data_IF_166408006722
#
_entry.id   IF_166408006722
#
_cell.length_a   1.000
_cell.length_b   1.000
_cell.length_c   1.000
_cell.angle_alpha   90.00
_cell.angle_beta   90.00
_cell.angle_gamma   90.00
#
_symmetry.space_group_name_H-M   'P 1'
#
loop_
_entity.id
_entity.type
_entity.pdbx_description
1 polymer ?
#
# COMPACT_ATOMS: atom_id res chain seq x y z
N UNK A 1 -26.03 -37.12 17.85
CA UNK A 1 -27.02 -35.76 17.39
C UNK A 1 -25.91 -34.96 16.66
N UNK A 2 -25.93 -34.98 15.31
CA UNK A 2 -24.31 -34.18 14.44
C UNK A 2 -25.60 -32.97 14.19
N UNK A 3 -24.90 -31.97 14.65
CA UNK A 3 -25.74 -30.60 13.80
C UNK A 3 -24.88 -29.86 12.99
N UNK A 4 -25.20 -30.46 12.05
CA UNK A 4 -24.46 -29.62 10.38
C UNK A 4 -24.33 -27.96 10.31
N UNK A 5 -23.95 -27.16 11.06
CA UNK A 5 -24.19 -25.34 10.94
C UNK A 5 -24.78 -25.31 9.19
N UNK A 6 -25.58 -25.00 8.77
CA UNK A 6 -26.24 -24.18 7.69
C UNK A 6 -25.45 -23.28 7.37
N UNK A 7 -24.64 -22.88 6.45
CA UNK A 7 -24.39 -21.43 5.88
C UNK A 7 -25.10 -21.01 5.02
N UNK A 8 -25.44 -19.28 5.64
CA UNK A 8 -26.36 -18.89 4.43
C UNK A 8 -25.78 -18.15 3.54
N UNK A 9 -26.88 -19.21 2.48
CA UNK A 9 -26.69 -18.05 1.06
C UNK A 9 -26.54 -16.96 1.33
N UNK A 10 -25.43 -15.89 0.17
CA UNK A 10 -25.51 -14.11 0.02
C UNK A 10 -25.31 -14.75 -1.02
N UNK A 11 -25.83 -12.97 -1.54
CA UNK A 11 -25.81 -12.78 -3.12
C UNK A 11 -24.15 -12.74 -3.61
N UNK A 12 -24.36 -13.62 -5.17
CA UNK A 12 -23.17 -13.49 -5.80
C UNK A 12 -22.94 -11.97 -6.01
N UNK A 13 -21.15 -11.98 -6.21
CA UNK A 13 -20.27 -10.60 -6.77
C UNK A 13 -20.74 -10.95 -8.06
N UNK A 14 -21.20 -9.72 -8.36
CA UNK A 14 -21.37 -8.88 -10.05
C UNK A 14 -20.65 -10.42 -10.97
N UNK A 15 -21.17 -10.49 -11.87
CA UNK A 15 -20.68 -11.21 -13.07
C UNK A 15 -19.36 -11.15 -13.48
N UNK A 16 -18.70 -11.67 -14.21
CA UNK A 16 -17.36 -11.87 -14.80
C UNK A 16 -16.77 -11.25 -16.32
N UNK A 17 -17.86 -10.55 -16.87
CA UNK A 17 -17.92 -10.02 -18.39
C UNK A 17 -17.86 -8.51 -18.27
N UNK A 18 -17.36 -7.78 -17.92
CA UNK A 18 -17.02 -6.82 -17.75
C UNK A 18 -15.79 -6.54 -18.14
N UNK A 19 -15.26 -5.43 -19.10
CA UNK A 19 -13.82 -5.11 -19.35
C UNK A 19 -13.39 -4.53 -18.02
N UNK A 20 -12.20 -4.90 -17.62
CA UNK A 20 -10.86 -4.55 -16.30
C UNK A 20 -11.38 -3.02 -16.00
N UNK A 21 -12.00 -2.24 -16.21
CA UNK A 21 -12.12 -1.17 -15.77
C UNK A 21 -12.20 -0.81 -14.34
N UNK A 22 -11.52 -0.71 -13.35
CA UNK A 22 -11.09 -1.15 -11.96
C UNK A 22 -12.12 0.09 -11.38
N UNK A 23 -13.13 -0.91 -10.56
CA UNK A 23 -14.43 -0.77 -9.63
C UNK A 23 -14.16 0.74 -8.52
N UNK A 24 -13.05 1.37 -8.98
CA UNK A 24 -12.62 2.41 -7.80
C UNK A 24 -13.92 3.46 -7.65
N UNK A 25 -14.61 3.04 -6.73
CA UNK A 25 -15.44 4.03 -6.37
C UNK A 25 -15.06 5.28 -5.66
N UNK A 26 -15.14 6.54 -6.14
CA UNK A 26 -14.64 7.84 -5.56
C UNK A 26 -15.82 8.00 -4.74
N UNK A 27 -15.74 8.82 -3.64
CA UNK A 27 -17.00 9.75 -2.78
C UNK A 27 -18.25 10.11 -3.92
N UNK A 28 -19.10 10.57 -4.02
CA UNK A 28 -20.07 10.92 -5.01
C UNK A 28 -19.91 12.52 -4.52
N UNK A 29 -19.17 13.59 -5.46
CA UNK A 29 -19.44 14.88 -5.07
C UNK A 29 -20.51 15.45 -4.17
N UNK A 30 -20.03 15.99 -2.83
CA UNK A 30 -21.11 16.95 -1.86
C UNK A 30 -21.33 18.12 -2.81
N UNK A 31 -22.68 18.42 -3.45
CA UNK A 31 -22.87 19.28 -4.50
C UNK A 31 -23.07 20.67 -3.58
N UNK A 32 -22.07 21.67 -3.62
CA UNK A 32 -21.89 22.73 -2.76
C UNK A 32 -23.25 23.51 -3.89
N UNK A 33 -24.07 23.54 -3.31
CA UNK A 33 -25.37 24.55 -3.57
C UNK A 33 -25.12 25.89 -3.55
N UNK A 34 -24.87 26.41 -5.12
CA UNK A 34 -25.01 27.94 -5.07
C UNK A 34 -26.26 28.39 -5.31
N UNK A 35 -26.63 29.02 -4.01
CA UNK A 35 -27.64 30.38 -4.27
C UNK A 35 -27.15 31.53 -5.51
N UNK A 36 -27.85 31.96 -6.51
CA UNK A 36 -27.94 32.83 -7.61
C UNK A 36 -28.75 33.91 -6.79
N UNK A 37 -28.33 35.03 -6.48
CA UNK A 37 -28.74 36.32 -6.76
C UNK A 37 -28.07 37.19 -7.28
N UNK A 38 -28.54 37.36 -8.78
CA UNK A 38 -28.14 38.48 -9.23
C UNK A 38 -28.53 40.05 -8.86
N UNK A 39 -28.09 41.15 -9.07
CA UNK A 39 -28.28 42.06 -9.31
C UNK A 39 -27.39 43.09 -9.58
N UNK A 40 -28.16 43.85 -10.28
CA UNK A 40 -27.44 45.16 -11.28
C UNK A 40 -26.14 45.60 -10.77
N UNK A 41 -25.24 46.43 -11.65
CA UNK A 41 -24.92 47.78 -12.21
C UNK A 41 -23.90 47.78 -12.90
N UNK A 42 -23.61 47.96 -13.91
CA UNK A 42 -22.71 48.31 -14.84
C UNK A 42 -23.01 50.41 -14.90
N UNK A 43 -22.16 50.83 -14.15
CA UNK A 43 -21.70 52.22 -14.85
C UNK A 43 -20.11 52.75 -14.26
N UNK A 44 -19.66 53.41 -14.56
CA UNK A 44 -18.27 54.66 -14.47
C UNK A 44 -16.95 53.47 -14.95
N UNK A 45 -16.91 52.99 -15.89
CA UNK A 45 -15.22 53.34 -16.83
C UNK A 45 -15.04 54.83 -17.33
N UNK A 46 -14.26 54.96 -16.42
CA UNK A 46 -13.03 56.03 -17.19
C UNK A 46 -12.52 57.09 -16.01
N UNK A 47 -11.36 56.97 -15.02
CA UNK A 47 -10.38 57.95 -14.73
C UNK A 47 -9.73 57.00 -13.48
N UNK A 48 -8.46 56.28 -14.24
CA UNK A 48 -8.15 55.90 -13.28
C UNK A 48 -6.25 55.39 -13.39
N UNK A 49 -5.58 54.80 -14.83
CA UNK A 49 -4.48 54.46 -15.26
C UNK A 49 -3.20 55.22 -15.17
N UNK A 50 -3.31 56.58 -14.41
CA UNK A 50 -1.99 57.15 -14.01
C UNK A 50 -1.61 56.44 -12.33
N UNK A 51 -2.44 56.47 -11.28
CA UNK A 51 -2.28 56.43 -9.87
C UNK A 51 -1.75 54.89 -9.63
N UNK A 52 -2.67 53.81 -10.54
CA UNK A 52 -2.44 52.55 -10.24
C UNK A 52 -0.34 52.28 -10.74
N UNK A 53 -0.26 52.56 -12.05
CA UNK A 53 1.30 52.36 -12.17
C UNK A 53 2.29 53.48 -11.19
N UNK A 54 1.63 54.20 -10.52
CA UNK A 54 2.66 54.74 -9.82
C UNK A 54 2.89 54.02 -8.23
N UNK A 55 1.44 53.35 -7.75
CA UNK A 55 1.63 52.85 -6.55
C UNK A 55 2.35 51.10 -7.03
N UNK A 56 2.48 50.88 -8.06
CA UNK A 56 2.93 49.15 -8.02
C UNK A 56 4.02 49.76 -8.27
N UNK A 57 4.91 50.67 -8.92
CA UNK A 57 6.25 51.27 -9.00
C UNK A 57 6.72 51.32 -7.26
N UNK A 58 6.15 52.11 -6.63
CA UNK A 58 6.75 52.25 -5.29
C UNK A 58 6.35 51.23 -4.33
N UNK A 59 5.49 50.31 -4.53
CA UNK A 59 5.75 48.96 -4.07
C UNK A 59 6.69 48.03 -4.31
N UNK A 60 7.29 47.63 -5.56
CA UNK A 60 8.49 47.61 -6.28
C UNK A 60 9.59 48.13 -5.25
N UNK A 61 9.99 49.15 -5.52
CA UNK A 61 10.92 49.45 -5.47
C UNK A 61 10.92 49.32 -3.45
N UNK A 62 9.85 49.21 -2.59
CA UNK A 62 10.04 49.16 -1.87
C UNK A 62 10.33 47.43 -1.12
N UNK A 63 9.96 47.08 -2.04
CA UNK A 63 10.41 45.60 -1.98
C UNK A 63 11.50 45.03 -1.87
N UNK A 64 12.11 45.71 -3.42
CA UNK A 64 13.54 45.57 -3.73
C UNK A 64 14.71 45.72 -2.59
N UNK A 65 13.95 47.19 -2.15
CA UNK A 65 14.82 47.92 -0.79
C UNK A 65 14.63 46.77 0.70
N UNK A 66 13.71 46.50 0.36
CA UNK A 66 13.37 45.45 2.12
C UNK A 66 13.98 44.07 1.44
N UNK A 67 14.31 43.24 0.37
CA UNK A 67 15.33 42.56 0.03
C UNK A 67 16.31 42.80 0.17
N UNK A 68 16.99 43.88 -0.43
CA UNK A 68 18.41 44.51 -0.20
C UNK A 68 19.02 44.48 1.66
N UNK A 69 17.61 44.94 2.19
CA UNK A 69 18.58 45.37 3.24
C UNK A 69 18.41 43.79 4.38
N UNK A 70 17.49 42.80 3.99
CA UNK A 70 17.20 41.31 4.30
C UNK A 70 18.48 40.12 3.79
N UNK A 71 18.98 40.78 2.37
CA UNK A 71 19.82 39.87 1.88
C UNK A 71 21.28 39.45 2.92
N UNK A 72 21.79 40.64 3.55
CA UNK A 72 22.72 39.85 4.21
C UNK A 72 22.38 38.93 5.44
N UNK A 73 21.23 39.28 5.87
CA UNK A 73 20.34 38.22 7.08
C UNK A 73 20.19 36.76 6.71
N UNK A 74 19.52 36.86 5.08
CA UNK A 74 19.54 35.62 4.20
C UNK A 74 20.82 34.44 4.33
N UNK A 75 21.81 35.38 3.85
CA UNK A 75 23.28 34.77 3.86
C UNK A 75 23.96 34.54 4.94
N UNK A 76 23.78 34.63 6.14
CA UNK A 76 24.23 34.87 7.62
C UNK A 76 23.79 33.59 7.93
N UNK A 77 22.33 33.40 7.63
CA UNK A 77 21.65 31.85 7.57
C UNK A 77 22.50 30.87 6.56
N UNK A 78 23.76 30.57 7.45
CA UNK A 78 24.59 29.86 6.60
C UNK A 78 24.36 28.69 7.65
N UNK A 79 22.94 27.58 7.29
CA UNK A 79 22.76 26.48 8.04
C UNK A 79 24.32 26.16 8.51
N UNK A 80 24.65 25.70 9.83
CA UNK A 80 25.68 25.08 10.18
C UNK A 80 25.76 23.90 9.19
N UNK A 81 27.01 23.88 8.21
CA UNK A 81 27.05 22.11 7.25
C UNK A 81 26.44 21.24 8.25
N UNK A 82 25.76 20.64 8.39
CA UNK A 82 25.63 19.29 8.07
C UNK A 82 26.42 18.82 8.84
N UNK A 83 25.62 18.24 10.49
CA UNK A 83 26.26 17.76 11.36
C UNK A 83 26.40 16.64 11.11
N UNK A 84 26.19 16.00 9.98
CA UNK A 84 26.09 14.94 9.61
C UNK A 84 27.58 14.17 10.51
N UNK A 85 27.33 13.04 11.34
CA UNK A 85 27.88 12.32 12.22
C UNK A 85 29.09 11.94 10.88
N UNK A 86 30.45 12.04 10.99
CA UNK A 86 30.78 11.22 10.01
C UNK A 86 31.21 9.69 10.29
N UNK A 87 30.31 9.50 9.57
CA UNK A 87 30.35 7.95 9.84
C UNK A 87 31.27 7.40 8.80
N UNK A 88 32.45 6.36 9.39
CA UNK A 88 33.27 6.38 9.03
C UNK A 88 32.90 5.30 7.83
N UNK A 89 33.43 5.30 6.50
CA UNK A 89 32.40 4.60 5.37
C UNK A 89 33.34 3.10 5.68
N UNK A 90 34.93 2.79 5.98
CA UNK A 90 35.19 1.91 6.25
C UNK A 90 34.81 1.24 7.23
N UNK A 91 34.04 1.40 8.12
CA UNK A 91 33.29 0.83 9.36
C UNK A 91 31.60 0.37 9.52
N UNK A 92 31.50 0.57 8.09
CA UNK A 92 30.33 0.41 7.81
C UNK A 92 30.11 -1.30 6.91
N UNK A 93 29.13 -1.82 6.75
CA UNK A 93 29.40 -3.49 6.02
C UNK A 93 29.23 -2.73 4.84
N UNK A 94 30.16 -3.60 3.47
CA UNK A 94 29.56 -3.04 2.79
C UNK A 94 28.46 -3.84 1.97
N UNK A 95 28.30 -2.75 1.21
CA UNK A 95 26.32 -2.88 0.62
C UNK A 95 26.51 -4.17 -0.78
N UNK A 96 26.01 -5.18 -0.98
CA UNK A 96 26.53 -5.91 -2.00
C UNK A 96 26.06 -5.77 -2.98
N UNK A 97 26.24 -6.34 -4.13
CA UNK A 97 25.80 -6.21 -5.80
C UNK A 97 24.48 -6.87 -5.03
N UNK A 98 22.72 -6.52 -6.20
CA UNK A 98 22.15 -6.90 -6.29
C UNK A 98 22.08 -8.58 -6.73
N UNK A 99 21.37 -9.67 -5.79
CA UNK A 99 21.47 -11.33 -6.69
C UNK A 99 20.75 -11.13 -7.29
N UNK A 100 20.88 -11.70 -8.58
CA UNK A 100 19.19 -12.08 -9.55
C UNK A 100 19.67 -13.30 -9.87
N UNK A 101 18.77 -14.09 -10.36
CA UNK A 101 18.47 -15.39 -10.69
C UNK A 101 19.01 -15.55 -11.93
N UNK A 102 20.11 -16.74 -11.97
CA UNK A 102 21.20 -16.85 -13.14
C UNK A 102 20.57 -18.18 -14.00
N UNK A 103 19.81 -19.24 -13.43
CA UNK A 103 19.50 -20.34 -13.95
C UNK A 103 18.25 -19.90 -14.86
N UNK A 104 17.44 -19.02 -14.25
CA UNK A 104 16.32 -18.42 -14.65
C UNK A 104 16.30 -17.09 -15.14
N UNK A 105 17.28 -16.53 -15.53
CA UNK A 105 17.45 -15.04 -16.15
C UNK A 105 16.39 -14.76 -17.40
N UNK A 106 16.29 -15.69 -18.46
CA UNK A 106 14.83 -15.80 -19.74
C UNK A 106 13.53 -15.46 -18.00
N UNK A 107 13.11 -16.16 -17.58
CA UNK A 107 12.12 -16.57 -16.45
C UNK A 107 12.28 -14.82 -16.23
N UNK A 108 13.04 -14.36 -15.29
CA UNK A 108 13.02 -13.37 -14.93
C UNK A 108 12.67 -12.06 -16.24
N UNK A 109 13.35 -12.28 -16.95
CA UNK A 109 13.53 -11.11 -18.19
C UNK A 109 11.82 -10.90 -18.75
N UNK A 110 11.24 -12.49 -18.80
CA UNK A 110 10.34 -12.39 -19.23
C UNK A 110 8.73 -12.37 -18.44
N UNK A 111 9.01 -12.04 -17.11
CA UNK A 111 8.10 -11.23 -15.81
C UNK A 111 8.54 -9.64 -15.61
N UNK A 112 9.72 -9.35 -15.74
CA UNK A 112 10.04 -8.31 -15.91
C UNK A 112 9.18 -7.46 -17.25
N UNK A 113 9.17 -8.00 -18.10
CA UNK A 113 7.91 -7.28 -19.08
C UNK A 113 6.59 -7.34 -19.15
N UNK A 114 6.03 -8.48 -18.31
CA UNK A 114 5.00 -8.84 -18.37
C UNK A 114 4.47 -7.66 -16.94
N UNK A 115 5.44 -7.74 -15.93
CA UNK A 115 5.08 -6.65 -14.92
C UNK A 115 5.05 -5.25 -15.27
N UNK A 116 5.86 -4.84 -16.22
CA UNK A 116 5.68 -3.69 -16.86
C UNK A 116 4.25 -3.30 -17.97
N UNK A 117 3.63 -4.08 -17.74
CA UNK A 117 2.24 -4.06 -18.66
C UNK A 117 1.41 -3.28 -17.96
N UNK A 118 0.49 -2.50 -18.49
CA UNK A 118 -0.28 -1.79 -17.17
C UNK A 118 -1.70 -3.00 -17.09
N UNK A 119 -1.78 -3.86 -17.85
CA UNK A 119 -2.78 -4.93 -17.45
C UNK A 119 -2.50 -5.56 -16.32
N UNK A 120 -1.48 -5.90 -16.27
CA UNK A 120 -0.70 -6.57 -15.17
C UNK A 120 -0.50 -5.34 -13.99
N UNK A 121 -0.44 -3.84 -14.45
CA UNK A 121 -0.03 -3.47 -12.91
C UNK A 121 -1.30 -2.88 -12.07
N UNK A 122 -2.33 -2.94 -13.32
CA UNK A 122 -3.99 -2.52 -13.20
C UNK A 122 -4.81 -3.44 -11.95
N UNK A 123 -4.30 -4.70 -12.45
CA UNK A 123 -4.62 -6.15 -12.02
C UNK A 123 -3.94 -6.55 -10.16
N UNK A 124 -2.49 -5.98 -10.72
CA UNK A 124 -2.14 -5.94 -9.14
C UNK A 124 -2.68 -5.28 -8.27
N UNK A 125 -3.03 -4.11 -8.63
CA UNK A 125 -3.33 -2.84 -7.82
C UNK A 125 -4.97 -2.81 -7.17
N UNK A 126 -5.89 -3.81 -8.23
CA UNK A 126 -6.78 -4.06 -7.93
C UNK A 126 -6.75 -5.25 -6.50
N UNK A 127 -5.55 -6.15 -6.70
CA UNK A 127 -5.68 -7.38 -6.21
C UNK A 127 -5.73 -6.98 -4.44
N UNK A 128 -4.53 -5.91 -4.73
CA UNK A 128 -4.38 -4.95 -3.12
C UNK A 128 -5.43 -4.00 -2.89
N UNK A 129 -5.83 -3.50 -3.62
CA UNK A 129 -7.37 -2.59 -3.22
C UNK A 129 -8.21 -3.50 -2.54
N UNK A 130 -8.42 -4.34 -3.19
CA UNK A 130 -10.06 -5.60 -2.83
C UNK A 130 -9.69 -6.38 -1.83
N UNK A 131 -8.28 -6.55 -1.40
CA UNK A 131 -7.95 -6.75 0.69
C UNK A 131 -8.26 -5.68 1.22
N UNK A 132 -7.66 -4.69 0.80
CA UNK A 132 -8.15 -3.44 1.74
C UNK A 132 -9.76 -2.96 2.13
N UNK A 133 -10.32 -3.13 0.82
CA UNK A 133 -12.06 -3.35 1.29
C UNK A 133 -12.50 -4.21 2.54
N UNK A 134 -11.78 -5.09 2.61
CA UNK A 134 -12.29 -6.18 3.41
C UNK A 134 -11.82 -5.89 5.25
N UNK A 135 -12.52 -5.58 5.90
CA UNK A 135 -12.04 -4.74 7.20
C UNK A 135 -11.63 -5.83 8.04
N UNK A 136 -10.36 -6.79 7.78
CA UNK A 136 -10.20 -7.71 8.90
C UNK A 136 -9.45 -7.18 10.52
N UNK A 137 -10.52 -6.53 10.87
CA UNK A 137 -10.20 -5.50 12.59
C UNK A 137 -10.16 -5.91 13.17
N UNK A 138 -8.71 -6.42 13.57
CA UNK A 138 -8.28 -6.93 15.21
C UNK A 138 -8.84 -5.91 16.09
N UNK A 139 -9.61 -6.28 17.17
CA UNK A 139 -9.70 -5.03 18.66
C UNK A 139 -8.85 -5.80 19.88
N UNK A 140 -8.99 -4.97 20.18
CA UNK A 140 -7.92 -5.47 21.50
C UNK A 140 -9.23 -6.09 23.01
N UNK A 141 -10.07 -5.98 22.27
CA UNK A 141 -11.06 -6.49 23.54
C UNK A 141 -11.82 -7.82 22.44
N UNK A 142 -11.63 -8.45 21.70
CA UNK A 142 -11.75 -9.57 20.98
C UNK A 142 -12.29 -10.74 21.47
N UNK A 143 -12.92 -11.09 21.85
CA UNK A 143 -13.54 -12.29 22.28
C UNK A 143 -12.68 -13.81 21.55
N UNK A 144 -12.91 -15.00 21.75
CA UNK A 144 -12.11 -16.31 21.36
C UNK A 144 -12.90 -16.68 19.63
N UNK A 145 -12.37 -16.96 18.90
CA UNK A 145 -12.97 -17.02 17.47
C UNK A 145 -14.67 -17.52 17.51
N UNK A 146 -14.55 -18.58 18.77
CA UNK A 146 -16.40 -19.20 18.57
C UNK A 146 -16.97 -18.72 19.13
N UNK A 147 -16.81 -17.25 20.19
CA UNK A 147 -17.37 -16.54 20.99
C UNK A 147 -17.89 -15.25 20.10
N UNK A 148 -16.90 -14.94 19.41
CA UNK A 148 -16.87 -13.27 19.30
C UNK A 148 -17.43 -13.09 17.51
N UNK A 149 -18.64 -13.12 16.83
CA UNK A 149 -18.82 -12.95 15.34
C UNK A 149 -17.84 -12.38 14.89
N UNK A 150 -16.91 -10.51 15.05
CA UNK A 150 -16.68 -9.98 14.81
C UNK A 150 -15.10 -10.62 13.77
N UNK A 151 -14.62 -12.22 14.27
CA UNK A 151 -13.69 -12.83 13.60
C UNK A 151 -14.44 -13.34 12.31
N UNK A 152 -15.95 -13.63 11.99
CA UNK A 152 -16.88 -13.72 10.56
C UNK A 152 -16.02 -13.01 9.42
N UNK A 153 -15.50 -11.67 9.86
CA UNK A 153 -14.49 -11.19 8.78
C UNK A 153 -13.83 -11.84 7.51
N UNK A 154 -12.69 -12.82 8.58
CA UNK A 154 -11.81 -13.74 7.93
C UNK A 154 -11.87 -14.35 7.41
N UNK A 155 -13.26 -15.06 7.12
CA UNK A 155 -13.70 -15.80 6.28
C UNK A 155 -14.22 -14.61 4.72
N UNK A 156 -14.53 -13.85 4.59
CA UNK A 156 -14.84 -13.27 3.51
C UNK A 156 -13.45 -12.79 2.68
N UNK A 157 -12.32 -12.73 3.91
CA UNK A 157 -10.80 -12.04 3.37
C UNK A 157 -10.91 -13.55 2.73
N UNK A 158 -10.77 -14.99 3.29
CA UNK A 158 -10.38 -16.54 2.92
C UNK A 158 -11.24 -16.55 1.54
N UNK A 159 -12.42 -16.23 1.18
CA UNK A 159 -13.14 -16.11 0.15
C UNK A 159 -12.84 -15.62 -1.30
N UNK A 160 -12.16 -14.20 -1.00
CA UNK A 160 -11.39 -13.60 -1.67
C UNK A 160 -10.23 -13.64 -2.41
N UNK A 161 -9.12 -14.08 -1.18
CA UNK A 161 -7.84 -15.14 -1.80
C UNK A 161 -8.26 -15.83 -2.11
N UNK A 162 -9.21 -17.19 -2.31
CA UNK A 162 -9.40 -18.39 -3.44
C UNK A 162 -9.77 -18.13 -4.47
N UNK A 163 -11.09 -17.42 -4.71
CA UNK A 163 -11.51 -16.46 -5.64
C UNK A 163 -10.17 -15.66 -6.71
N UNK A 164 -9.59 -14.92 -6.21
CA UNK A 164 -8.31 -14.02 -6.61
C UNK A 164 -7.00 -14.80 -7.09
N UNK A 165 -6.85 -15.93 -6.56
CA UNK A 165 -5.67 -16.62 -6.77
C UNK A 165 -6.24 -18.07 -7.10
N UNK A 166 -6.97 -19.05 -8.35
CA UNK A 166 -7.22 -19.66 -8.15
C UNK A 166 -6.61 -20.86 -8.65
N UNK A 167 -5.00 -20.56 -9.76
CA UNK A 167 -3.84 -21.39 -9.43
C UNK A 167 -3.17 -21.77 -8.31
N UNK A 168 -3.17 -20.91 -7.51
CA UNK A 168 -2.49 -20.95 -6.18
C UNK A 168 -3.40 -22.28 -5.55
N UNK A 169 -4.57 -21.96 -5.43
CA UNK A 169 -5.87 -22.64 -4.31
C UNK A 169 -5.39 -24.55 -4.96
N UNK A 170 -5.60 -24.29 -6.67
CA UNK A 170 -5.77 -25.51 -7.41
C UNK A 170 -4.20 -26.19 -7.13
N UNK A 171 -3.12 -25.73 -6.85
CA UNK A 171 -2.21 -26.31 -6.76
C UNK A 171 -1.47 -26.65 -5.61
N UNK A 172 -1.43 -25.46 -4.54
CA UNK A 172 -0.88 -26.06 -3.62
C UNK A 172 -1.92 -26.54 -2.57
N UNK A 173 -0.94 -27.15 -1.13
CA UNK A 173 -1.77 -27.37 -0.28
C UNK A 173 -2.27 -26.34 0.48
N UNK A 174 -3.21 -26.37 0.61
CA UNK A 174 -3.63 -25.44 1.53
C UNK A 174 -4.47 -26.22 3.12
N UNK A 175 -3.93 -25.69 4.56
CA UNK A 175 -3.87 -26.12 5.71
C UNK A 175 -4.63 -24.63 6.35
N UNK A 176 -5.79 -24.89 6.97
CA UNK A 176 -6.46 -23.86 7.88
C UNK A 176 -5.57 -24.34 9.09
N UNK A 177 -5.14 -23.45 10.29
CA UNK A 177 -4.44 -23.77 11.62
C UNK A 177 -5.23 -23.04 12.14
N UNK A 178 -5.72 -23.64 13.42
CA UNK A 178 -6.36 -23.08 14.33
C UNK A 178 -8.10 -22.95 13.73
N UNK A 179 -8.21 -21.47 13.63
CA UNK A 179 -10.05 -21.12 12.96
C UNK A 179 -9.64 -20.36 11.59
N UNK A 180 -8.44 -19.48 11.91
CA UNK A 180 -8.66 -18.40 10.08
C UNK A 180 -6.98 -18.40 10.21
N UNK A 181 -5.93 -18.95 10.15
CA UNK A 181 -4.91 -18.82 9.71
C UNK A 181 -4.33 -20.11 8.35
N UNK A 182 -3.71 -19.33 7.80
CA UNK A 182 -3.60 -20.28 6.43
C UNK A 182 -2.58 -20.59 6.00
N UNK A 183 -2.32 -21.72 5.71
CA UNK A 183 -0.39 -22.29 5.39
C UNK A 183 -0.99 -22.68 3.85
N UNK A 184 -0.15 -22.31 2.87
CA UNK A 184 -0.11 -23.03 1.78
C UNK A 184 1.42 -23.58 1.21
N UNK A 185 1.42 -24.92 1.14
CA UNK A 185 2.61 -25.71 0.82
C UNK A 185 2.76 -25.73 -0.26
N UNK A 186 3.91 -25.53 -1.02
CA UNK A 186 4.14 -26.08 -2.51
C UNK A 186 5.55 -26.55 -2.42
N UNK A 187 5.26 -27.73 -2.53
CA UNK A 187 6.27 -28.89 -2.13
C UNK A 187 6.92 -28.96 -3.35
N UNK A 188 8.03 -28.48 -3.10
CA UNK A 188 9.50 -28.67 -3.80
C UNK A 188 9.88 -30.08 -4.68
N UNK A 189 10.50 -30.09 -5.37
CA UNK A 189 10.48 -31.18 -6.38
C UNK A 189 12.23 -32.00 -5.49
N UNK A 190 12.74 -31.59 -4.68
CA UNK A 190 13.56 -32.35 -3.80
C UNK A 190 13.65 -31.94 -2.35
N UNK A 191 13.20 -33.23 -1.71
CA UNK A 191 12.28 -33.12 -0.36
C UNK A 191 13.36 -32.97 0.92
N UNK A 192 14.59 -32.95 0.31
CA UNK A 192 16.21 -32.66 1.10
C UNK A 192 16.42 -31.87 1.48
N UNK A 193 15.93 -30.91 0.77
CA UNK A 193 16.65 -29.19 0.59
C UNK A 193 15.66 -28.84 1.75
N UNK A 194 15.88 -27.33 2.60
CA UNK A 194 15.20 -26.74 3.92
C UNK A 194 14.31 -25.92 3.13
N UNK A 195 13.34 -25.81 3.39
CA UNK A 195 12.00 -24.95 3.01
C UNK A 195 12.32 -23.40 3.24
N UNK A 196 11.68 -22.72 2.46
CA UNK A 196 11.89 -21.62 2.22
C UNK A 196 10.26 -21.26 3.05
N UNK A 197 10.34 -20.44 3.77
CA UNK A 197 8.88 -19.73 4.84
C UNK A 197 8.56 -18.29 3.97
N UNK A 198 8.21 -18.17 4.01
CA UNK A 198 7.36 -16.83 3.15
C UNK A 198 6.08 -16.28 4.52
N UNK A 199 6.09 -15.13 4.39
CA UNK A 199 4.66 -14.47 5.73
C UNK A 199 4.64 -13.11 5.83
N UNK A 200 2.95 -12.81 5.78
CA UNK A 200 2.03 -11.70 6.16
C UNK A 200 1.00 -11.91 6.81
N UNK A 201 0.75 -11.12 7.28
CA UNK A 201 -0.73 -11.30 8.28
C UNK A 201 -1.88 -10.20 7.81
N UNK A 202 -2.89 -11.09 7.88
CA UNK A 202 -4.55 -10.51 7.10
C UNK A 202 -5.52 -9.28 8.27
N UNK A 203 -4.64 -9.33 9.23
CA UNK A 203 -5.59 -8.29 10.43
C UNK A 203 -5.11 -6.96 10.25
N UNK A 204 -5.80 -6.12 10.87
CA UNK A 204 -5.37 -4.50 10.81
C UNK A 204 -5.62 -3.71 11.60
N UNK A 205 -5.30 -2.70 12.65
CA UNK A 205 -5.41 -2.20 14.07
C UNK A 205 -6.90 -1.62 13.33
N UNK A 206 -8.27 -0.94 14.30
CA UNK A 206 -8.85 -0.61 14.55
C UNK A 206 -8.60 1.11 13.49
N UNK A 207 -9.56 1.79 12.98
CA UNK A 207 -9.57 3.08 13.22
C UNK A 207 -10.63 4.16 14.22
N UNK A 208 -9.70 5.39 14.31
CA UNK A 208 -10.61 5.90 15.19
C UNK A 208 -11.91 6.83 14.49
N UNK A 209 -12.78 6.49 15.34
CA UNK A 209 -14.57 6.91 14.94
C UNK A 209 -14.31 8.75 14.18
N UNK A 210 -13.95 8.96 15.65
CA UNK A 210 -13.47 10.53 16.49
C UNK A 210 -12.75 11.36 14.60
N UNK A 211 -11.84 10.03 14.23
CA UNK A 211 -11.03 10.76 13.06
C UNK A 211 -11.66 10.35 11.31
N UNK A 212 -12.68 10.13 11.69
CA UNK A 212 -12.99 9.85 9.98
C UNK A 212 -13.48 10.98 8.63
N UNK A 213 -13.78 11.97 9.25
CA UNK A 213 -13.63 13.26 8.33
C UNK A 213 -11.94 13.60 8.25
N UNK A 214 -11.20 13.30 8.54
CA UNK A 214 -9.80 13.91 8.58
C UNK A 214 -8.81 12.82 7.47
N UNK A 215 -9.73 11.46 6.75
CA UNK A 215 -9.11 10.34 6.15
C UNK A 215 -9.70 11.53 4.67
N UNK A 216 -8.46 11.48 3.73
CA UNK A 216 -8.45 11.96 2.69
C UNK A 216 -9.57 10.96 2.24
N UNK A 217 -9.37 9.33 2.02
CA UNK A 217 -10.05 8.69 1.06
C UNK A 217 -10.54 7.89 2.32
N UNK A 218 -11.82 7.36 2.33
CA UNK A 218 -12.10 6.47 3.50
C UNK A 218 -11.29 5.08 3.78
N UNK A 219 -11.03 5.04 4.87
CA UNK A 219 -9.92 3.81 5.78
C UNK A 219 -10.20 2.49 4.92
N UNK A 220 -11.28 1.94 4.41
CA UNK A 220 -11.71 0.67 3.99
C UNK A 220 -12.22 1.11 2.47
N UNK A 221 -11.48 2.00 1.58
CA UNK A 221 -11.90 1.88 0.18
C UNK A 221 -10.94 1.26 -0.87
N UNK A 222 -9.78 1.08 -0.60
CA UNK A 222 -8.86 0.18 -0.80
C UNK A 222 -8.33 1.36 -2.39
N UNK A 223 -9.29 2.43 -2.26
CA UNK A 223 -8.88 3.60 -3.63
C UNK A 223 -7.70 3.49 -4.21
N UNK A 224 -7.31 3.30 -5.98
CA UNK A 224 -6.14 3.75 -6.41
C UNK A 224 -6.45 4.58 -7.49
N UNK A 225 -5.78 5.72 -6.81
CA UNK A 225 -5.84 7.18 -7.24
C UNK A 225 -4.97 7.75 -8.71
N UNK A 226 -4.04 6.71 -9.00
CA UNK A 226 -3.25 7.03 -9.98
C UNK A 226 -1.38 6.88 -9.30
N UNK A 227 -1.57 6.90 -8.50
CA UNK A 227 0.06 6.65 -7.26
C UNK A 227 -0.58 6.00 -5.95
N UNK A 228 -1.35 6.40 -5.38
CA UNK A 228 -1.42 5.83 -4.11
C UNK A 228 -2.29 4.65 -4.28
N UNK A 229 -2.64 3.86 -3.47
CA UNK A 229 -3.46 2.65 -2.97
C UNK A 229 -3.55 2.60 -1.47
N UNK A 230 -4.57 3.57 -1.16
CA UNK A 230 -5.46 4.07 -0.28
C UNK A 230 -6.21 3.01 0.73
N UNK A 231 -5.87 3.32 1.97
CA UNK A 231 -6.26 2.56 3.21
C UNK A 231 -5.94 1.84 3.81
N UNK A 232 -6.29 1.69 5.23
CA UNK A 232 -5.76 0.91 6.70
C UNK A 232 -5.56 -1.01 6.10
N UNK A 233 -4.31 -1.49 6.62
CA UNK A 233 -4.16 -2.48 5.82
C UNK A 233 -3.13 -2.43 4.25
N UNK A 234 -3.39 -1.09 3.99
CA UNK A 234 -2.21 -1.06 2.80
C UNK A 234 -1.29 -1.36 2.66
N UNK A 235 -0.51 -0.58 3.85
CA UNK A 235 0.99 -0.85 4.51
C UNK A 235 1.46 -2.25 5.54
N UNK A 236 0.25 -1.99 6.37
CA UNK A 236 0.73 -3.31 7.20
C UNK A 236 -0.96 -3.87 7.59
N UNK A 237 -0.98 -5.68 6.74
CA UNK A 237 0.55 -6.21 6.21
C UNK A 237 -0.38 -7.00 4.71
N UNK A 238 -1.66 -6.30 4.37
CA UNK A 238 -2.60 -7.06 3.04
C UNK A 238 -1.16 -6.63 1.75
N UNK A 239 -0.10 -5.80 1.53
CA UNK A 239 0.32 -5.63 0.51
C UNK A 239 1.75 -7.67 0.84
N UNK A 240 1.80 -7.51 2.19
CA UNK A 240 2.64 -8.92 2.23
C UNK A 240 1.37 -10.14 1.87
N UNK A 241 0.24 -9.89 2.26
CA UNK A 241 -0.58 -11.23 2.20
C UNK A 241 -1.01 -11.13 1.15
N UNK A 242 -1.21 -10.70 -0.14
CA UNK A 242 -1.35 -10.46 -1.55
C UNK A 242 -0.01 -10.80 -2.49
N UNK A 243 1.01 -10.44 -1.71
CA UNK A 243 2.50 -11.22 -2.13
C UNK A 243 3.04 -12.46 -1.50
N UNK A 244 3.05 -13.05 -0.32
CA UNK A 244 3.55 -13.43 1.38
C UNK A 244 2.67 -13.68 2.07
N UNK A 245 2.66 -14.78 2.67
CA UNK A 245 1.43 -14.92 3.82
C UNK A 245 2.00 -15.71 5.52
N UNK A 246 1.70 -14.88 6.34
CA UNK A 246 2.58 -14.78 8.07
C UNK A 246 1.76 -15.80 9.28
N UNK A 247 2.04 -17.07 9.38
CA UNK A 247 2.05 -17.02 10.97
C UNK A 247 2.72 -18.17 10.74
N UNK A 248 4.32 -17.83 11.03
CA UNK A 248 5.30 -19.51 11.35
C UNK A 248 6.26 -18.63 12.34
N UNK A 249 5.93 -18.47 13.59
CA UNK A 249 6.82 -17.83 14.54
C UNK A 249 7.19 -19.39 15.60
N UNK A 250 6.36 -20.32 15.41
CA UNK A 250 6.84 -21.81 15.57
C UNK A 250 7.84 -22.74 14.65
N UNK A 251 8.16 -22.24 13.88
CA UNK A 251 8.57 -23.01 12.93
C UNK A 251 10.19 -23.45 12.27
N UNK A 252 10.41 -21.86 12.75
CA UNK A 252 11.87 -21.54 12.93
C UNK A 252 12.48 -20.40 13.46
N UNK A 253 13.72 -20.70 13.71
CA UNK A 253 13.87 -19.29 15.24
C UNK A 253 14.93 -18.42 13.92
N UNK A 254 14.99 -18.62 12.98
CA UNK A 254 15.72 -17.88 12.02
C UNK A 254 14.79 -16.95 11.32
N UNK A 255 13.71 -16.35 11.65
CA UNK A 255 13.01 -15.30 11.27
C UNK A 255 13.69 -13.75 10.72
N UNK A 256 13.43 -13.40 9.64
CA UNK A 256 14.31 -12.44 9.13
C UNK A 256 12.50 -11.36 8.66
N UNK A 257 12.14 -10.58 9.15
CA UNK A 257 11.14 -9.72 8.92
C UNK A 257 11.63 -8.30 8.39
N UNK A 258 10.61 -8.37 6.85
CA UNK A 258 11.66 -7.76 5.31
C UNK A 258 10.09 -7.36 5.11
N UNK A 259 9.53 -6.01 5.14
CA UNK A 259 8.89 -5.13 4.04
C UNK A 259 9.65 -5.11 2.73
N UNK A 260 9.23 -5.36 1.54
CA UNK A 260 10.01 -4.88 0.60
C UNK A 260 9.58 -3.58 0.02
N UNK A 261 9.75 -2.37 0.88
CA UNK A 261 9.42 -1.07 0.47
C UNK A 261 10.33 -0.12 1.07
N UNK A 262 10.94 1.29 0.19
CA UNK A 262 11.30 2.28 0.29
C UNK A 262 10.61 3.24 1.25
N UNK A 263 11.56 3.76 1.93
CA UNK A 263 11.15 5.04 2.71
C UNK A 263 10.49 5.79 2.42
N UNK A 264 10.23 5.94 1.03
CA UNK A 264 9.05 7.21 0.69
C UNK A 264 7.86 6.79 0.16
N UNK A 265 7.42 4.93 0.31
CA UNK A 265 6.36 4.49 -0.49
C UNK A 265 4.96 4.73 0.45
N UNK A 266 5.65 5.17 1.84
CA UNK A 266 4.16 5.33 2.35
C UNK A 266 3.90 6.97 2.68
N UNK A 267 2.59 6.96 2.10
CA UNK A 267 2.12 8.28 1.85
C UNK A 267 2.65 9.44 3.69
N UNK A 268 1.55 8.39 4.89
CA UNK A 268 1.89 8.75 6.58
C UNK A 268 1.72 8.21 6.95
N UNK A 269 2.74 7.06 7.15
CA UNK A 269 3.15 6.22 8.04
C UNK A 269 2.07 5.03 7.73
N UNK A 270 2.57 3.89 8.53
CA UNK A 270 1.33 2.72 8.71
C UNK A 270 0.74 3.39 10.02
N UNK A 271 -0.32 2.25 10.10
CA UNK A 271 -1.18 2.55 11.50
C UNK A 271 -1.64 4.05 11.64
N UNK A 272 -1.43 5.05 11.17
CA UNK A 272 -2.03 6.21 11.20
C UNK A 272 -2.91 6.45 10.34
N UNK A 273 -4.13 8.10 10.46
CA UNK A 273 -4.81 8.15 9.46
C UNK A 273 -3.77 8.25 7.92
N UNK A 274 -4.68 8.53 7.29
CA UNK A 274 -4.50 8.34 5.54
C UNK A 274 -3.57 7.52 5.19
N UNK A 275 -3.43 5.95 5.88
CA UNK A 275 -2.56 5.53 5.12
C UNK A 275 -2.83 4.50 3.76
N UNK A 276 -1.84 4.52 3.42
CA UNK A 276 -1.21 4.22 2.07
C UNK A 276 -0.02 3.97 1.65
N UNK A 277 0.18 2.96 0.61
CA UNK A 277 1.08 2.63 -0.21
C UNK A 277 0.91 2.97 -1.59
N UNK A 278 2.50 3.09 -1.85
CA UNK A 278 2.87 3.69 -3.48
C UNK A 278 2.82 2.51 -4.30
N UNK A 279 1.64 2.62 -5.27
CA UNK A 279 1.46 1.55 -6.09
C UNK A 279 2.51 1.11 -6.64
N UNK A 280 3.38 1.83 -7.21
CA UNK A 280 4.54 0.55 -7.80
C UNK A 280 5.72 -0.02 -6.82
N UNK A 281 5.76 0.72 -5.53
CA UNK A 281 6.15 -0.19 -4.31
C UNK A 281 5.67 -1.70 -4.09
N UNK A 282 4.35 -1.55 -4.36
CA UNK A 282 3.49 -2.95 -4.46
C UNK A 282 4.24 -3.74 -5.12
N UNK A 283 4.18 -3.28 -6.64
CA UNK A 283 4.92 -4.06 -7.61
C UNK A 283 6.75 -4.23 -7.33
N UNK A 284 7.19 -3.74 -6.73
CA UNK A 284 8.57 -4.10 -6.36
C UNK A 284 8.49 -5.13 -5.25
N UNK A 285 7.36 -5.04 -4.40
CA UNK A 285 7.73 -6.31 -3.48
C UNK A 285 7.53 -7.25 -4.46
N UNK A 286 6.23 -7.33 -5.56
CA UNK A 286 6.04 -8.64 -6.04
C UNK A 286 7.13 -9.03 -6.73
N UNK A 287 7.85 -8.52 -7.62
CA UNK A 287 9.33 -8.30 -7.98
C UNK A 287 10.42 -8.98 -6.69
N UNK A 288 10.83 -8.96 -5.65
CA UNK A 288 11.32 -9.09 -5.19
C UNK A 288 11.20 -10.55 -4.45
N UNK A 289 10.00 -10.51 -4.21
CA UNK A 289 9.58 -12.01 -3.70
C UNK A 289 9.63 -13.25 -4.84
N UNK A 290 9.51 -12.60 -6.14
CA UNK A 290 9.41 -13.57 -7.08
C UNK A 290 10.96 -13.97 -7.52
N UNK A 291 12.05 -12.77 -7.42
CA UNK A 291 13.43 -13.51 -7.21
C UNK A 291 13.81 -13.57 -6.01
N UNK A 292 13.18 -13.64 -4.97
CA UNK A 292 14.18 -14.02 -3.40
C UNK A 292 13.09 -15.92 -4.36
N UNK A 293 12.29 -16.53 -4.34
CA UNK A 293 11.90 -17.65 -4.61
C UNK A 293 12.44 -18.44 -5.73
N UNK A 294 13.20 -17.89 -6.29
CA UNK A 294 14.11 -18.36 -7.77
C UNK A 294 15.57 -18.50 -7.52
N UNK A 295 16.08 -17.54 -6.75
CA UNK A 295 17.45 -17.51 -6.26
C UNK A 295 16.99 -18.62 -4.51
N UNK A 296 16.62 -18.63 -4.21
CA UNK A 296 16.12 -19.78 -3.25
C UNK A 296 16.28 -21.30 -4.02
N UNK A 297 15.54 -21.65 -4.87
CA UNK A 297 15.71 -22.49 -5.66
C UNK A 297 17.00 -22.73 -6.35
N UNK A 298 17.93 -22.11 -6.88
CA UNK A 298 18.96 -21.97 -7.27
C UNK A 298 20.06 -21.99 -6.51
N UNK A 299 19.93 -21.45 -5.19
CA UNK A 299 21.09 -21.00 -4.20
C UNK A 299 21.83 -22.64 -3.65
N UNK A 300 22.80 -23.01 -3.67
CA UNK A 300 23.63 -24.14 -2.85
C UNK A 300 24.12 -23.42 -1.55
N UNK A 301 23.50 -21.86 -1.07
CA UNK A 301 23.92 -21.38 -0.12
C UNK A 301 22.85 -22.21 1.45
N UNK A 302 21.35 -22.80 0.62
CA UNK A 302 20.50 -23.66 1.44
C UNK A 302 20.83 -24.93 2.05
N UNK A 303 21.84 -25.46 1.12
CA UNK A 303 22.32 -26.90 2.29
C UNK A 303 22.96 -26.97 2.98
#
# INVERSE_FOLDING_TARGET
MSQTAQIPEREPFADEKAPLVAHWGAKPDAELGWHTTGDSRNHERQRSGLRTKALSFACLLSLALLAHRFWPYLTSAAFPADNRLSVDEDSMCPQVSAISPSNYASLVDSLDEEYGTNEFKLKAYESLGAAVRIPTVCYDDLGTPEEDPRWKIFYDFHSYIEKRFPKVHATLQRTEVATYALVYHWQGADASLKPLLLTAHMDVVPTNDATDDDWINPPFSGYYDGEWIWGRGSCDDKPGVIGNTRHYWSLTKHIFRYGHRGAADGYNGAHTINEAIRAEAFLEQIRFFTRLILNADETNLLE
#
